data_IF_442458791461
#
_entry.id   IF_442458791461
#
_cell.length_a   1.000
_cell.length_b   1.000
_cell.length_c   1.000
_cell.angle_alpha   90.00
_cell.angle_beta   90.00
_cell.angle_gamma   90.00
#
_symmetry.space_group_name_H-M   'P 1'
#
loop_
_entity.id
_entity.type
_entity.pdbx_description
1 polymer ?
#
# COMPACT_ATOMS: atom_id res chain seq x y z
N UNK A 1 0.49 4.04 43.58
CA UNK A 1 0.25 3.60 42.33
C UNK A 1 1.31 4.98 41.00
N UNK A 2 2.27 4.76 41.29
CA UNK A 2 2.44 6.08 40.59
C UNK A 2 2.99 5.53 38.74
N UNK A 3 2.76 6.39 37.84
CA UNK A 3 2.95 6.09 36.57
C UNK A 3 3.87 5.48 35.86
N UNK A 4 3.82 4.08 35.08
CA UNK A 4 4.69 3.58 34.93
C UNK A 4 4.82 4.35 32.92
N UNK A 5 4.68 5.76 32.99
CA UNK A 5 4.59 6.69 31.81
C UNK A 5 6.42 6.47 31.58
N UNK A 6 7.46 6.26 31.82
CA UNK A 6 8.38 6.78 31.02
C UNK A 6 9.78 5.25 30.58
N UNK A 7 8.82 4.08 30.49
CA UNK A 7 9.24 3.00 29.77
C UNK A 7 9.41 3.18 28.50
N UNK A 8 10.33 3.42 27.86
CA UNK A 8 10.60 3.49 26.64
C UNK A 8 9.58 2.65 25.64
N UNK A 9 9.06 3.01 24.80
CA UNK A 9 8.48 2.29 23.86
C UNK A 9 9.33 1.18 23.22
N UNK A 10 9.03 -0.06 23.29
CA UNK A 10 9.40 -1.02 22.51
C UNK A 10 9.24 -0.76 21.35
N UNK A 11 10.50 -0.72 20.43
CA UNK A 11 10.08 -0.67 18.92
C UNK A 11 9.09 -1.54 18.25
N UNK A 12 8.31 -2.54 19.00
CA UNK A 12 6.94 -3.39 18.42
C UNK A 12 6.13 -2.43 18.99
N UNK A 13 5.90 -1.80 19.92
CA UNK A 13 4.56 -0.83 20.56
C UNK A 13 4.31 0.08 19.75
N UNK A 14 5.46 1.10 19.34
CA UNK A 14 5.25 2.01 18.29
C UNK A 14 4.89 1.75 17.35
N UNK A 15 5.51 0.21 16.41
CA UNK A 15 4.68 -0.44 15.55
C UNK A 15 2.97 -0.28 15.48
N UNK A 16 2.79 -1.21 16.46
CA UNK A 16 1.46 -1.44 16.35
C UNK A 16 0.52 -0.26 16.94
N UNK A 17 1.00 0.70 17.44
CA UNK A 17 0.52 1.93 17.48
C UNK A 17 0.36 2.94 16.24
N UNK A 18 1.13 2.75 15.72
CA UNK A 18 1.42 3.11 14.00
C UNK A 18 0.87 2.79 13.04
N UNK A 19 0.46 1.37 13.47
CA UNK A 19 -0.28 0.54 12.59
C UNK A 19 -2.17 0.97 12.85
N UNK A 20 -2.38 0.84 14.30
CA UNK A 20 -3.89 1.08 14.59
C UNK A 20 -3.69 2.76 13.77
N UNK A 21 -3.11 3.63 13.62
CA UNK A 21 -3.10 4.81 13.83
C UNK A 21 -3.35 5.21 12.00
N UNK A 22 -2.54 4.20 11.37
CA UNK A 22 -2.34 4.64 9.67
C UNK A 22 -2.91 3.13 9.31
N UNK A 23 -3.87 2.37 9.77
CA UNK A 23 -4.49 1.01 9.23
C UNK A 23 -4.99 1.57 8.15
N UNK A 24 -6.21 2.80 7.55
CA UNK A 24 -6.51 2.91 6.66
C UNK A 24 -5.89 3.31 5.49
N UNK A 25 -4.99 4.26 6.02
CA UNK A 25 -3.75 4.89 4.83
C UNK A 25 -2.88 3.38 4.67
N UNK A 26 -2.40 3.13 5.18
CA UNK A 26 -1.74 1.12 4.79
C UNK A 26 -2.45 0.92 3.88
N UNK A 27 -3.72 0.49 3.99
CA UNK A 27 -4.52 -0.80 3.36
C UNK A 27 -4.69 0.44 1.69
N UNK A 28 -4.73 1.59 2.01
CA UNK A 28 -5.59 2.31 0.52
C UNK A 28 -4.43 2.23 -0.68
N UNK A 29 -2.82 2.55 0.56
CA UNK A 29 -1.85 2.22 -0.49
C UNK A 29 -1.66 0.84 -1.00
N UNK A 30 -2.44 -0.42 -0.14
CA UNK A 30 -2.06 -2.08 -1.02
C UNK A 30 -3.12 -1.79 -2.11
N UNK A 31 -4.72 -1.07 -1.73
CA UNK A 31 -5.33 -1.17 -2.68
C UNK A 31 -5.52 -0.56 -4.16
N UNK A 32 -4.85 0.62 -4.38
CA UNK A 32 -4.56 1.56 -4.98
C UNK A 32 -3.20 1.04 -6.35
N UNK A 33 -2.62 -0.18 -5.74
CA UNK A 33 -1.56 -0.42 -6.17
C UNK A 33 -1.38 -1.91 -7.07
N UNK A 34 -3.08 -2.12 -5.96
CA UNK A 34 -3.20 -3.99 -6.64
C UNK A 34 -3.57 -3.67 -7.66
N UNK A 35 -3.68 -4.90 -8.99
CA UNK A 35 -3.83 -4.77 -10.59
C UNK A 35 -5.79 -4.52 -9.98
N UNK A 36 -6.41 -3.38 -10.74
CA UNK A 36 -7.00 -3.42 -11.02
C UNK A 36 -8.12 -4.19 -11.91
N UNK A 37 -7.57 -5.66 -11.97
CA UNK A 37 -7.86 -6.67 -13.15
C UNK A 37 -8.26 -7.82 -11.77
N UNK A 38 -9.87 -7.68 -11.75
CA UNK A 38 -10.78 -8.44 -10.73
C UNK A 38 -11.54 -7.38 -10.40
N UNK A 39 -12.92 -8.39 -9.14
CA UNK A 39 -14.00 -7.33 -8.41
C UNK A 39 -13.55 -6.31 -7.72
N UNK A 40 -14.27 -5.28 -7.28
CA UNK A 40 -14.08 -4.13 -6.12
C UNK A 40 -13.41 -5.41 -4.76
N UNK A 41 -14.12 -6.27 -4.35
CA UNK A 41 -14.17 -6.78 -3.41
C UNK A 41 -12.92 -7.87 -3.32
N UNK A 42 -12.64 -8.86 -4.23
CA UNK A 42 -10.94 -9.19 -4.29
C UNK A 42 -10.33 -8.33 -4.20
N UNK A 43 -9.96 -6.96 -4.93
CA UNK A 43 -9.19 -6.27 -4.31
C UNK A 43 -9.14 -5.50 -3.12
N UNK A 44 -10.72 -5.46 -2.33
CA UNK A 44 -10.44 -4.67 -1.18
C UNK A 44 -9.43 -5.70 -0.03
N UNK A 45 -9.90 -7.32 -0.06
CA UNK A 45 -9.57 -8.70 0.55
C UNK A 45 -8.15 -8.62 0.26
N UNK A 46 -7.68 -8.49 -0.90
CA UNK A 46 -6.07 -8.46 -0.77
C UNK A 46 -5.11 -7.46 -0.29
N UNK A 47 -6.00 -5.96 -0.21
CA UNK A 47 -5.24 -5.36 0.56
C UNK A 47 -5.61 -5.16 1.77
N UNK A 48 -6.19 -5.67 2.94
CA UNK A 48 -6.42 -6.14 3.92
C UNK A 48 -5.85 -7.04 3.91
N UNK A 49 -5.41 -8.19 3.76
CA UNK A 49 -4.96 -8.90 3.74
C UNK A 49 -3.28 -8.72 3.35
N UNK A 50 -2.81 -7.96 2.68
CA UNK A 50 -1.28 -7.71 2.75
C UNK A 50 -0.89 -6.49 4.07
N UNK A 51 -1.92 -5.91 4.38
CA UNK A 51 -1.30 -5.15 5.59
C UNK A 51 -1.63 -5.71 6.69
N UNK A 52 -2.32 -6.61 6.92
CA UNK A 52 -2.68 -7.47 8.25
C UNK A 52 -1.36 -8.44 8.05
N UNK A 53 -0.47 -9.19 6.61
CA UNK A 53 0.63 -9.77 6.83
C UNK A 53 1.94 -9.39 6.83
N UNK A 54 1.75 -7.98 7.21
CA UNK A 54 2.82 -6.69 7.61
C UNK A 54 2.95 -6.93 9.11
N UNK A 55 1.96 -7.18 9.96
CA UNK A 55 1.84 -7.02 11.21
C UNK A 55 3.03 -7.99 11.81
N UNK A 56 3.41 -7.99 13.26
CA UNK A 56 4.04 -8.54 14.04
C UNK A 56 3.05 -9.34 14.42
N UNK A 57 2.64 -10.51 14.15
CA UNK A 57 1.70 -11.42 14.83
C UNK A 57 0.93 -12.47 14.34
N UNK A 58 0.44 -12.01 12.46
CA UNK A 58 -0.10 -12.62 11.98
C UNK A 58 0.76 -13.71 10.69
N UNK A 59 0.96 -14.60 11.48
CA UNK A 59 1.26 -15.74 10.75
C UNK A 59 2.59 -15.53 9.85
N UNK A 60 3.25 -14.29 9.06
CA UNK A 60 4.37 -14.32 8.67
C UNK A 60 5.49 -13.76 9.21
N UNK A 61 6.57 -14.97 10.17
CA UNK A 61 7.68 -14.48 10.45
C UNK A 61 8.12 -13.17 10.22
N UNK A 62 8.24 -12.24 10.77
CA UNK A 62 9.33 -10.92 10.37
C UNK A 62 10.62 -12.12 10.67
N UNK A 63 10.87 -11.89 9.25
CA UNK A 63 12.46 -12.88 9.31
C UNK A 63 13.30 -12.71 10.51
N UNK A 64 13.84 -13.83 11.16
CA UNK A 64 14.27 -13.71 12.93
C UNK A 64 15.66 -13.22 12.53
N UNK A 65 15.73 -13.14 11.15
CA UNK A 65 17.36 -12.40 10.88
C UNK A 65 17.01 -10.52 11.26
N UNK A 66 16.48 -9.99 11.42
CA UNK A 66 15.75 -8.83 11.74
C UNK A 66 15.98 -8.41 13.48
N UNK A 67 16.68 -8.70 13.83
CA UNK A 67 17.14 -8.67 15.06
C UNK A 67 17.34 -7.65 15.71
N UNK A 68 17.53 -6.15 14.88
CA UNK A 68 17.99 -4.98 15.39
C UNK A 68 16.68 -4.08 14.57
N UNK A 69 15.53 -3.67 15.38
CA UNK A 69 14.76 -3.00 14.82
C UNK A 69 15.73 -1.55 15.29
N UNK A 70 16.00 -0.54 14.96
CA UNK A 70 16.97 0.60 15.87
C UNK A 70 16.35 0.78 16.67
N UNK A 71 16.80 1.26 18.05
CA UNK A 71 15.91 1.73 19.29
C UNK A 71 15.12 3.10 18.61
N UNK A 72 13.54 3.10 18.83
CA UNK A 72 13.16 3.85 18.27
C UNK A 72 13.16 4.30 16.53
N UNK A 73 12.57 3.48 15.66
CA UNK A 73 12.71 4.16 14.32
C UNK A 73 11.61 5.56 14.32
N UNK A 74 13.04 6.23 13.85
CA UNK A 74 12.22 7.87 14.15
C UNK A 74 10.86 8.15 13.35
N UNK A 75 10.63 6.79 12.27
CA UNK A 75 9.33 7.09 11.73
C UNK A 75 8.59 5.78 11.71
N UNK A 76 8.31 4.98 12.60
CA UNK A 76 7.24 3.71 12.58
C UNK A 76 6.38 3.83 11.65
N UNK A 77 6.02 4.43 11.06
CA UNK A 77 5.10 4.58 9.98
C UNK A 77 5.44 4.17 8.51
N UNK A 78 6.51 4.92 7.94
CA UNK A 78 7.98 4.68 7.20
C UNK A 78 8.25 3.34 6.99
N UNK A 79 8.41 2.60 8.38
CA UNK A 79 8.69 1.29 8.23
C UNK A 79 7.92 0.69 7.76
N UNK A 80 6.60 0.59 8.15
CA UNK A 80 5.01 0.00 7.74
C UNK A 80 4.89 0.17 6.46
N UNK A 81 5.12 1.53 5.74
CA UNK A 81 4.87 2.03 4.73
C UNK A 81 5.91 0.71 3.43
N UNK A 82 6.97 1.09 3.88
CA UNK A 82 8.12 0.08 3.23
C UNK A 82 7.72 -1.51 3.08
N UNK A 83 7.13 -2.14 4.34
CA UNK A 83 7.00 -3.57 4.59
C UNK A 83 5.29 -3.23 3.56
N UNK A 84 4.77 -2.41 3.42
CA UNK A 84 3.25 -2.67 2.50
C UNK A 84 3.60 -2.96 1.27
N UNK A 85 4.62 -1.93 0.90
CA UNK A 85 5.28 -1.85 -0.66
C UNK A 85 5.78 -2.97 -0.84
N UNK A 86 6.92 -3.49 -0.26
CA UNK A 86 7.56 -4.67 -0.78
C UNK A 86 6.71 -6.05 -0.84
N UNK A 87 5.62 -5.73 0.20
CA UNK A 87 4.45 -7.06 -0.18
C UNK A 87 3.50 -7.03 -1.39
N UNK A 88 3.90 -5.75 -1.53
CA UNK A 88 2.57 -5.54 -2.92
C UNK A 88 3.46 -6.20 -4.33
N UNK A 89 4.52 -6.09 -3.84
CA UNK A 89 5.84 -6.00 -5.38
C UNK A 89 5.35 -8.00 -4.83
N UNK A 90 6.19 -8.38 -4.06
CA UNK A 90 6.41 -9.42 -3.46
C UNK A 90 4.84 -10.72 -4.05
N UNK A 91 3.41 -10.04 -3.60
CA UNK A 91 2.12 -10.35 -4.08
C UNK A 91 1.96 -10.44 -5.67
N UNK A 92 1.93 -9.43 -6.75
CA UNK A 92 1.80 -9.11 -7.82
C UNK A 92 3.18 -10.50 -8.43
N UNK A 93 3.94 -10.53 -7.88
CA UNK A 93 4.89 -11.76 -8.25
C UNK A 93 4.46 -12.89 -8.64
N UNK A 94 4.09 -13.38 -7.39
CA UNK A 94 2.94 -14.39 -7.31
C UNK A 94 1.75 -14.72 -7.53
N UNK A 95 1.03 -13.77 -8.38
CA UNK A 95 -0.24 -13.74 -8.83
C UNK A 95 0.03 -13.70 -10.26
N UNK A 96 0.93 -13.37 -10.75
CA UNK A 96 1.07 -13.30 -12.27
C UNK A 96 1.78 -15.08 -12.40
N UNK A 97 2.07 -15.61 -10.91
CA UNK A 97 2.42 -17.37 -11.35
C UNK A 97 0.99 -18.18 -11.24
N UNK A 98 -0.05 -17.56 -10.88
CA UNK A 98 -1.26 -18.50 -10.49
C UNK A 98 -2.18 -17.73 -11.61
N UNK A 99 -3.04 -18.32 -12.23
CA UNK A 99 -4.26 -18.32 -12.83
C UNK A 99 -4.99 -18.29 -11.53
N UNK A 100 -6.18 -17.71 -11.29
CA UNK A 100 -6.92 -17.70 -10.51
C UNK A 100 -8.12 -17.94 -11.05
N UNK A 101 -8.69 -18.71 -10.36
CA UNK A 101 -10.24 -19.33 -10.65
C UNK A 101 -11.26 -18.14 -10.43
N UNK A 102 -11.92 -17.62 -10.92
CA UNK A 102 -13.19 -16.75 -11.12
C UNK A 102 -14.45 -17.46 -10.14
N UNK A 103 -14.69 -16.73 -8.93
CA UNK A 103 -15.91 -17.10 -8.16
C UNK A 103 -17.24 -16.23 -8.57
N UNK A 104 -18.21 -16.67 -8.73
CA UNK A 104 -19.76 -16.09 -9.31
C UNK A 104 -20.28 -15.44 -8.00
N UNK A 105 -20.75 -14.15 -7.77
CA UNK A 105 -21.90 -14.12 -7.25
C UNK A 105 -22.25 -12.91 -5.83
N UNK A 106 -20.89 -12.20 -5.77
CA UNK A 106 -21.55 -10.75 -5.32
C UNK A 106 -20.74 -9.71 -5.84
N UNK A 107 -22.29 -9.35 -6.49
CA UNK A 107 -22.26 -7.99 -7.04
C UNK A 107 -22.59 -7.39 -6.10
N UNK A 108 -21.20 -6.42 -5.18
CA UNK A 108 -21.78 -5.45 -5.05
C UNK A 108 -21.57 -4.16 -6.08
N UNK A 109 -22.81 -3.98 -6.45
CA UNK A 109 -23.04 -2.76 -7.61
C UNK A 109 -21.97 -1.27 -7.26
N UNK A 110 -21.21 -1.42 -8.26
CA UNK A 110 -20.49 -0.13 -8.20
C UNK A 110 -21.51 1.06 -7.41
N UNK A 111 -21.10 1.12 -6.26
CA UNK A 111 -21.46 3.02 -5.68
C UNK A 111 -21.02 3.71 -6.87
N UNK A 112 -21.60 4.22 -8.05
CA UNK A 112 -21.29 4.85 -8.92
C UNK A 112 -20.23 5.92 -8.91
N UNK A 113 -19.00 6.00 -9.06
CA UNK A 113 -17.89 6.66 -9.41
C UNK A 113 -18.44 7.91 -10.25
N UNK A 114 -18.50 8.85 -9.76
CA UNK A 114 -18.49 9.58 -10.87
C UNK A 114 -17.65 9.53 -11.79
N UNK A 115 -17.65 10.37 -13.30
CA UNK A 115 -16.69 10.29 -14.59
C UNK A 115 -15.28 10.08 -13.81
N UNK A 116 -14.89 10.79 -13.13
CA UNK A 116 -14.05 10.89 -12.52
C UNK A 116 -12.50 9.92 -11.94
N UNK A 117 -13.46 9.31 -11.32
CA UNK A 117 -13.07 7.91 -10.32
C UNK A 117 -13.18 7.05 -11.39
N UNK A 118 -13.43 7.13 -12.54
CA UNK A 118 -13.88 5.78 -13.32
C UNK A 118 -12.78 6.31 -14.75
N UNK A 119 -12.28 7.34 -14.78
CA UNK A 119 -11.42 7.98 -15.55
C UNK A 119 -9.77 7.51 -14.59
N UNK A 120 -9.38 7.46 -13.55
CA UNK A 120 -8.40 7.19 -12.58
C UNK A 120 -8.89 5.76 -12.56
N UNK A 121 -9.40 5.06 -12.27
CA UNK A 121 -9.49 3.29 -12.52
C UNK A 121 -8.99 3.01 -13.50
N UNK A 122 -9.01 3.75 -15.11
CA UNK A 122 -8.90 3.47 -16.66
C UNK A 122 -7.47 3.78 -16.26
N UNK A 123 -7.02 4.62 -16.04
CA UNK A 123 -5.80 5.06 -15.54
C UNK A 123 -4.56 4.48 -15.25
N UNK A 124 -5.03 3.95 -14.16
CA UNK A 124 -4.52 2.83 -12.96
C UNK A 124 -4.45 1.23 -13.77
N UNK A 125 -4.92 1.09 -14.72
CA UNK A 125 -5.27 0.11 -15.00
C UNK A 125 -4.03 -0.15 -16.23
N UNK A 126 -3.87 0.98 -16.85
CA UNK A 126 -2.53 1.06 -17.65
C UNK A 126 -1.16 1.38 -16.88
N UNK A 127 -1.30 1.19 -16.06
CA UNK A 127 0.08 1.20 -14.97
C UNK A 127 0.64 -0.21 -14.94
N UNK A 128 1.86 -0.07 -14.57
CA UNK A 128 2.44 -1.22 -13.88
C UNK A 128 2.31 -1.24 -12.36
N UNK A 129 2.94 -2.64 -11.25
CA UNK A 129 2.35 -2.33 -10.43
C UNK A 129 3.53 -1.27 -9.31
N UNK A 130 4.32 -0.73 -10.14
CA UNK A 130 5.84 -0.11 -9.50
C UNK A 130 5.35 1.22 -9.72
N UNK A 131 4.76 1.49 -11.20
CA UNK A 131 4.09 2.81 -11.56
C UNK A 131 3.20 3.07 -10.27
N UNK A 132 2.15 2.77 -10.30
CA UNK A 132 1.08 2.56 -9.35
C UNK A 132 1.61 3.37 -8.23
N UNK A 133 2.13 2.08 -7.49
CA UNK A 133 2.72 2.83 -6.11
C UNK A 133 3.74 3.76 -6.49
N UNK A 134 4.88 3.69 -7.30
CA UNK A 134 4.92 5.36 -7.39
C UNK A 134 4.20 6.42 -7.40
N UNK A 135 3.12 6.14 -8.11
CA UNK A 135 1.95 7.69 -8.20
C UNK A 135 1.49 7.45 -6.54
N UNK A 136 1.14 6.46 -6.01
CA UNK A 136 0.58 6.34 -4.40
C UNK A 136 1.59 7.51 -3.77
N UNK A 137 3.14 6.96 -3.29
CA UNK A 137 4.07 7.45 -2.59
C UNK A 137 4.29 8.98 -3.05
N UNK A 138 4.26 9.41 -4.34
CA UNK A 138 4.24 11.16 -4.82
C UNK A 138 3.00 12.00 -4.26
N UNK A 139 2.19 11.24 -4.39
CA UNK A 139 0.53 11.98 -4.61
C UNK A 139 -0.19 12.09 -3.29
N UNK A 140 -0.28 10.69 -2.63
CA UNK A 140 -1.13 10.21 -1.10
C UNK A 140 -0.06 10.60 -0.10
N UNK A 141 0.79 10.21 0.07
CA UNK A 141 2.18 9.91 0.59
C UNK A 141 3.27 11.31 0.61
N UNK A 142 3.07 12.33 -0.41
CA UNK A 142 4.40 13.21 -0.28
C UNK A 142 5.57 12.96 -0.38
N UNK A 143 5.66 12.02 -0.57
CA UNK A 143 7.18 11.76 -0.95
C UNK A 143 7.86 12.33 -2.21
N UNK A 144 9.25 12.96 -2.08
CA UNK A 144 10.26 13.36 -3.25
C UNK A 144 9.80 12.24 -3.69
N UNK A 145 10.36 12.67 -5.86
CA UNK A 145 11.03 11.58 -6.29
C UNK A 145 12.16 10.87 -6.10
N UNK A 146 12.55 11.30 -5.02
CA UNK A 146 14.09 10.60 -4.66
C UNK A 146 14.06 9.76 -3.59
N UNK A 147 13.23 10.12 -2.62
CA UNK A 147 12.54 9.29 -1.70
C UNK A 147 11.90 7.81 -2.34
N UNK A 148 11.00 8.76 -3.16
CA UNK A 148 10.23 7.71 -3.80
C UNK A 148 11.18 6.23 -4.54
N UNK A 149 11.99 6.92 -5.12
CA UNK A 149 13.07 5.70 -5.82
C UNK A 149 13.95 5.19 -5.26
N UNK A 150 14.41 5.81 -4.19
CA UNK A 150 14.97 5.08 -3.01
C UNK A 150 13.94 3.84 -2.30
N UNK A 151 13.15 4.28 -1.54
CA UNK A 151 12.38 3.28 -1.36
C UNK A 151 11.39 2.23 -2.81
N UNK A 152 11.38 2.45 -4.00
CA UNK A 152 11.09 1.15 -4.82
C UNK A 152 12.31 0.24 -4.98
N UNK A 153 13.41 1.07 -5.15
CA UNK A 153 14.38 0.18 -5.52
C UNK A 153 14.64 -0.56 -4.23
N UNK A 154 14.95 -0.34 -2.85
CA UNK A 154 15.01 -0.89 -1.39
C UNK A 154 13.50 -2.06 -1.50
N UNK A 155 12.70 -2.10 -1.81
CA UNK A 155 11.64 -2.74 -1.88
C UNK A 155 11.75 -4.07 -3.64
N UNK A 156 12.69 -4.00 -4.09
CA UNK A 156 13.24 -4.58 -5.17
C UNK A 156 12.29 -4.50 -6.48
N UNK A 157 11.91 -3.55 -6.46
CA UNK A 157 10.88 -2.87 -7.83
C UNK A 157 11.82 -3.20 -9.05
N UNK A 158 11.49 -3.55 -10.41
CA UNK A 158 12.41 -3.03 -11.42
C UNK A 158 11.77 -2.37 -12.49
N UNK A 159 12.21 -1.52 -13.41
CA UNK A 159 12.07 -0.34 -13.74
C UNK A 159 11.74 0.63 -13.58
N UNK A 160 12.02 0.63 -11.91
CA UNK A 160 12.16 2.27 -11.17
C UNK A 160 11.98 3.52 -12.09
N UNK A 161 12.80 3.81 -13.15
CA UNK A 161 12.88 5.09 -13.64
C UNK A 161 11.19 5.67 -14.47
N UNK A 162 11.02 4.08 -14.81
CA UNK A 162 10.36 4.30 -15.81
C UNK A 162 8.80 4.39 -15.23
N UNK A 163 8.55 3.59 -14.12
CA UNK A 163 7.45 3.72 -13.10
C UNK A 163 7.91 5.27 -12.65
N UNK A 164 8.15 6.02 -12.09
CA UNK A 164 8.68 7.31 -12.31
C UNK A 164 7.91 8.41 -12.76
N UNK A 165 8.17 7.94 -14.49
CA UNK A 165 7.68 8.99 -15.41
C UNK A 165 6.48 8.55 -15.81
N UNK A 166 6.05 7.25 -15.65
CA UNK A 166 4.45 6.89 -15.50
C UNK A 166 3.83 7.78 -14.42
N UNK A 167 3.94 7.46 -13.48
CA UNK A 167 4.01 8.41 -12.31
C UNK A 167 3.70 9.78 -12.43
N UNK A 168 4.45 10.97 -12.64
CA UNK A 168 4.50 11.80 -12.91
C UNK A 168 3.56 12.93 -13.66
N UNK A 169 3.62 11.84 -15.22
CA UNK A 169 2.68 11.80 -16.10
C UNK A 169 1.23 12.07 -15.54
N UNK A 170 0.80 10.66 -14.47
CA UNK A 170 -0.26 10.81 -14.47
C UNK A 170 -0.70 11.78 -13.76
N UNK A 171 0.35 12.04 -12.34
CA UNK A 171 -0.39 13.20 -11.12
C UNK A 171 -0.20 14.57 -12.41
N UNK A 172 0.16 14.96 -13.58
CA UNK A 172 0.17 15.96 -14.36
C UNK A 172 -1.32 15.90 -15.27
N UNK A 173 -2.06 14.41 -15.41
CA UNK A 173 -3.33 14.37 -15.65
C UNK A 173 -4.51 14.44 -14.88
N UNK A 174 -3.93 13.80 -13.90
CA UNK A 174 -4.93 14.11 -12.83
C UNK A 174 -4.20 13.63 -11.37
N UNK A 175 -4.79 14.98 -10.65
CA UNK A 175 -4.64 15.09 -9.18
C UNK A 175 -4.71 14.04 -8.48
N UNK A 176 -3.73 13.88 -7.37
CA UNK A 176 -4.34 12.43 -6.66
C UNK A 176 -5.39 12.85 -5.50
N UNK A 177 -6.14 13.98 -5.72
CA UNK A 177 -7.52 14.04 -4.42
C UNK A 177 -8.24 13.21 -4.62
N UNK A 178 -8.34 12.83 -5.89
CA UNK A 178 -9.84 11.97 -6.10
C UNK A 178 -9.33 10.37 -5.41
N UNK A 179 -8.12 9.92 -4.93
CA UNK A 179 -7.74 8.85 -4.18
C UNK A 179 -8.17 8.94 -2.66
N UNK A 180 -8.49 10.30 -2.41
CA UNK A 180 -9.00 10.79 -0.84
C UNK A 180 -10.55 10.26 -1.13
N UNK A 181 -11.16 9.84 -1.88
CA UNK A 181 -12.98 9.65 -2.11
C UNK A 181 -13.34 8.43 -1.12
N UNK A 182 -14.36 8.05 -1.08
CA UNK A 182 -14.80 7.34 -0.31
C UNK A 182 -14.30 5.55 -1.48
N UNK A 183 -14.29 5.83 -2.86
CA UNK A 183 -14.57 4.33 -3.73
C UNK A 183 -13.33 4.12 -3.57
N UNK A 184 -11.82 5.09 -3.35
CA UNK A 184 -10.55 4.48 -3.06
C UNK A 184 -10.21 4.00 -1.57
N UNK A 185 -11.30 4.79 -0.69
CA UNK A 185 -11.04 3.62 0.63
C UNK A 185 -11.65 2.34 1.23
N UNK A 186 -10.91 1.49 0.91
CA UNK A 186 -11.47 0.47 1.22
C UNK A 186 -12.28 -0.26 2.89
N UNK A 187 -11.81 0.80 3.61
CA UNK A 187 -12.42 1.19 5.35
C UNK A 187 -13.00 1.75 5.48
N UNK A 188 -14.06 2.35 4.37
CA UNK A 188 -15.29 2.79 4.74
C UNK A 188 -16.41 2.25 3.45
#
# INVERSE_FOLDING_TARGET
>A
MLEDRDRPSDGREDLEAALVLHYSRLVRIAYVALPPEGDRHGRVLAAHAIVQRTLPGGGGRLDPRRRELPETPADSYAVLRAAVVRSVLRGSRRLRALRQPYVWGLRLFPLGGGSEEMQMDAALRGLSTAARLAYVLLGLEDLDADQTRELLTRAGAGGVPAALAAARRLLAEQPPGILESSEFDPCT
#
